data_IF_209545674793
#
_entry.id   IF_209545674793
#
_cell.length_a   1.000
_cell.length_b   1.000
_cell.length_c   1.000
_cell.angle_alpha   90.00
_cell.angle_beta   90.00
_cell.angle_gamma   90.00
#
_symmetry.space_group_name_H-M   'P 1'
#
loop_
_entity.id
_entity.type
_entity.pdbx_description
1 polymer ?
#
# COMPACT_ATOMS: atom_id res chain seq x y z
N UNK A 1 53.59 -43.48 -6.13
CA UNK A 1 52.71 -42.78 -6.51
C UNK A 1 50.91 -43.27 -6.00
N UNK A 2 50.45 -42.22 -5.17
CA UNK A 2 49.52 -42.18 -4.95
C UNK A 2 48.98 -41.37 -3.97
N UNK A 3 48.85 -39.95 -4.73
CA UNK A 3 47.15 -39.67 -5.15
C UNK A 3 46.97 -38.63 -3.69
N UNK A 4 47.42 -37.32 -3.40
CA UNK A 4 46.90 -36.55 -2.50
C UNK A 4 45.58 -36.37 -3.42
N UNK A 5 44.20 -36.31 -2.09
CA UNK A 5 43.18 -35.97 -2.46
C UNK A 5 41.94 -36.03 -1.13
N UNK A 6 42.79 -35.25 0.16
CA UNK A 6 42.10 -35.25 0.98
C UNK A 6 42.14 -33.02 1.58
N UNK A 7 41.75 -32.56 1.25
CA UNK A 7 41.63 -31.01 0.77
C UNK A 7 40.89 -30.10 -0.07
N UNK A 8 39.55 -30.88 -0.65
CA UNK A 8 38.53 -30.61 -1.11
C UNK A 8 37.28 -30.13 -0.71
N UNK A 9 36.77 -31.32 0.22
CA UNK A 9 35.12 -31.36 0.62
C UNK A 9 35.17 -30.39 1.49
N UNK A 10 35.80 -30.14 2.58
CA UNK A 10 35.50 -29.11 3.43
C UNK A 10 35.58 -27.49 3.17
N UNK A 11 35.53 -27.40 2.29
CA UNK A 11 35.50 -25.52 1.64
C UNK A 11 34.50 -25.63 1.28
N UNK A 12 33.13 -26.36 0.63
CA UNK A 12 32.44 -26.24 -0.05
C UNK A 12 31.23 -26.25 1.11
N UNK A 13 31.29 -26.69 1.91
CA UNK A 13 30.46 -27.05 3.08
C UNK A 13 29.81 -25.39 4.33
N UNK A 14 30.81 -24.69 3.69
CA UNK A 14 31.25 -23.40 4.12
C UNK A 14 30.56 -22.09 3.59
N UNK A 15 30.70 -21.79 2.29
CA UNK A 15 29.91 -21.32 1.69
C UNK A 15 28.21 -21.87 1.24
N UNK A 16 27.78 -23.12 1.28
CA UNK A 16 26.61 -23.41 1.05
C UNK A 16 25.22 -22.69 2.34
N UNK A 17 26.63 -22.39 3.74
CA UNK A 17 25.58 -21.88 4.96
C UNK A 17 26.14 -20.43 4.64
N UNK A 18 26.44 -19.99 3.70
CA UNK A 18 26.47 -18.19 3.31
C UNK A 18 25.45 -17.31 1.96
N UNK A 19 24.97 -18.69 1.94
CA UNK A 19 23.34 -18.78 1.63
C UNK A 19 22.31 -18.80 2.89
N UNK A 20 22.43 -18.96 3.79
CA UNK A 20 21.42 -18.70 4.64
C UNK A 20 21.29 -17.11 4.14
N UNK A 21 20.38 -17.36 3.42
CA UNK A 21 19.49 -15.57 3.02
C UNK A 21 19.37 -14.76 4.52
N UNK A 22 19.46 -14.12 4.72
CA UNK A 22 19.32 -13.33 5.70
C UNK A 22 18.11 -13.10 5.49
N UNK A 23 17.59 -13.06 6.32
CA UNK A 23 15.42 -13.75 6.80
C UNK A 23 15.89 -12.72 6.09
N UNK A 24 15.08 -12.48 4.85
CA UNK A 24 13.69 -11.74 4.31
C UNK A 24 12.90 -10.81 5.39
N UNK A 25 14.07 -10.00 6.04
CA UNK A 25 13.16 -9.24 6.86
C UNK A 25 11.62 -8.71 6.02
N UNK A 26 10.81 -9.42 6.66
CA UNK A 26 9.71 -9.48 6.35
C UNK A 26 8.90 -7.89 5.84
N UNK A 27 9.23 -7.55 4.53
CA UNK A 27 9.03 -6.08 4.24
C UNK A 27 7.26 -6.01 4.37
N UNK A 28 6.76 -5.04 5.28
CA UNK A 28 5.89 -4.92 5.17
C UNK A 28 5.59 -3.22 3.83
N UNK A 29 4.73 -3.69 3.51
CA UNK A 29 3.55 -2.32 3.14
C UNK A 29 2.73 -2.00 3.33
N UNK A 30 2.83 -0.66 4.42
CA UNK A 30 1.80 0.16 4.49
C UNK A 30 0.66 0.94 3.55
N UNK A 31 -0.28 0.72 3.06
CA UNK A 31 -1.09 1.03 2.60
C UNK A 31 -1.93 2.04 3.19
N UNK A 32 -2.05 3.37 3.19
CA UNK A 32 -3.13 4.07 3.62
C UNK A 32 -4.17 4.81 2.39
N UNK A 33 -5.04 4.78 2.60
CA UNK A 33 -6.36 5.49 1.39
C UNK A 33 -7.11 6.06 1.63
N UNK A 34 -7.51 7.31 0.80
CA UNK A 34 -9.00 8.27 0.73
C UNK A 34 -10.22 7.14 1.10
N UNK A 35 -10.85 7.20 2.05
CA UNK A 35 -12.56 6.73 2.17
C UNK A 35 -13.09 8.51 1.43
N UNK A 36 -13.45 8.10 0.76
CA UNK A 36 -13.81 9.37 -0.18
C UNK A 36 -13.28 9.54 -2.07
N UNK A 37 -14.21 10.52 -1.98
CA UNK A 37 -13.13 11.33 -3.50
C UNK A 37 -12.37 12.07 -3.28
N UNK A 38 -11.29 10.95 -4.37
CA UNK A 38 -10.19 11.70 -4.51
C UNK A 38 -9.77 13.00 -5.10
N UNK A 39 -9.35 13.90 -4.14
CA UNK A 39 -8.99 15.15 -4.95
C UNK A 39 -7.55 15.14 -4.70
N UNK A 40 -7.31 15.35 -6.32
CA UNK A 40 -5.92 15.54 -6.88
C UNK A 40 -4.90 16.75 -7.07
N UNK A 41 -5.81 17.60 -6.25
CA UNK A 41 -5.51 18.89 -5.69
C UNK A 41 -4.02 19.17 -5.10
N UNK A 42 -4.07 18.36 -4.31
CA UNK A 42 -3.06 18.13 -3.30
C UNK A 42 -1.87 16.57 -3.49
N UNK A 43 -0.71 17.06 -4.03
CA UNK A 43 0.03 15.88 -3.87
C UNK A 43 1.18 15.95 -2.79
N UNK A 44 0.65 15.95 -1.33
CA UNK A 44 1.25 16.18 -0.13
C UNK A 44 1.42 15.00 0.35
N UNK A 45 1.60 14.37 1.21
CA UNK A 45 2.04 13.11 1.51
C UNK A 45 1.67 12.77 3.18
N UNK A 46 0.45 12.66 3.98
CA UNK A 46 -0.45 13.03 4.60
C UNK A 46 1.40 12.64 5.90
N UNK A 47 1.14 13.55 6.95
CA UNK A 47 1.75 13.28 8.01
C UNK A 47 1.26 12.10 9.44
N UNK A 48 1.21 10.90 8.42
CA UNK A 48 0.61 9.61 9.58
C UNK A 48 0.44 9.45 11.05
N UNK A 49 1.40 10.05 11.54
CA UNK A 49 2.17 9.67 12.73
C UNK A 49 1.64 10.92 13.54
N UNK A 50 1.55 11.98 12.98
CA UNK A 50 1.09 13.05 14.01
C UNK A 50 -0.50 13.28 13.78
N UNK A 51 -0.90 12.70 12.87
CA UNK A 51 -2.81 12.37 12.54
C UNK A 51 -2.87 11.22 13.80
N UNK A 52 -2.31 9.89 13.79
CA UNK A 52 -2.47 8.98 14.53
C UNK A 52 -2.39 9.27 16.30
N UNK A 53 -1.26 10.58 16.83
CA UNK A 53 -1.46 10.68 18.21
C UNK A 53 -2.11 11.95 18.11
N UNK A 54 -2.74 12.78 17.38
CA UNK A 54 -3.38 14.19 17.15
C UNK A 54 -5.03 13.59 17.62
N UNK A 55 -5.20 12.87 16.47
CA UNK A 55 -6.80 12.37 15.94
C UNK A 55 -6.68 11.07 15.69
N UNK A 56 -6.45 10.02 16.25
CA UNK A 56 -6.49 8.72 16.08
C UNK A 56 -8.12 8.21 14.72
N UNK A 57 -8.83 8.74 15.29
CA UNK A 57 -10.08 8.49 14.67
C UNK A 57 -10.22 8.74 13.33
N UNK A 58 -9.47 9.53 12.51
CA UNK A 58 -9.27 10.09 10.96
C UNK A 58 -8.64 8.73 10.84
N UNK A 59 -8.07 7.91 11.04
CA UNK A 59 -6.90 6.71 10.57
C UNK A 59 -7.88 5.36 11.00
N UNK A 60 -9.19 4.60 10.31
CA UNK A 60 -9.01 3.48 10.34
C UNK A 60 -7.63 2.57 10.13
N UNK A 61 -7.21 1.98 11.64
CA UNK A 61 -6.60 1.09 11.37
C UNK A 61 -7.09 -0.75 10.84
N UNK A 62 -7.23 -0.96 9.79
CA UNK A 62 -7.88 -2.59 9.34
C UNK A 62 -6.60 -3.74 9.44
N UNK A 63 -5.26 -3.44 10.51
CA UNK A 63 -4.86 -4.15 10.31
C UNK A 63 -3.75 -5.04 9.22
N UNK A 64 -4.00 -6.42 9.09
CA UNK A 64 -2.84 -6.71 8.21
C UNK A 64 -3.39 -7.62 7.42
N UNK A 65 -3.23 -8.01 5.79
CA UNK A 65 -3.39 -8.64 5.00
C UNK A 65 -2.41 -9.43 4.67
N UNK A 66 -2.50 -10.90 5.06
CA UNK A 66 -1.49 -12.06 4.47
C UNK A 66 -1.83 -11.71 2.78
N UNK A 67 -1.57 -11.66 2.06
CA UNK A 67 -1.12 -11.82 0.75
C UNK A 67 -0.11 -12.97 -0.15
N UNK A 68 -0.24 -14.10 -0.49
CA UNK A 68 0.39 -14.66 -1.48
C UNK A 68 2.25 -14.12 -1.60
N UNK A 69 3.02 -14.69 -1.14
CA UNK A 69 4.63 -14.29 -1.22
C UNK A 69 4.98 -14.16 -2.70
N UNK A 70 4.54 -14.64 -4.20
CA UNK A 70 4.36 -14.64 -5.25
C UNK A 70 3.87 -13.07 -5.18
N UNK A 71 2.44 -13.10 -5.40
CA UNK A 71 1.63 -11.37 -5.51
C UNK A 71 2.98 -10.28 -4.82
N UNK A 72 2.96 -10.60 -3.68
CA UNK A 72 4.09 -9.82 -2.58
C UNK A 72 5.27 -9.39 -3.12
N UNK A 73 6.43 -10.23 -3.83
CA UNK A 73 7.18 -9.85 -4.51
C UNK A 73 6.82 -9.22 -5.40
N UNK A 74 5.94 -9.68 -6.63
CA UNK A 74 5.44 -8.66 -7.75
C UNK A 74 5.75 -7.46 -7.23
N UNK A 75 4.51 -7.12 -6.52
CA UNK A 75 4.49 -5.31 -5.40
C UNK A 75 5.33 -4.99 -5.20
N UNK A 76 6.34 -5.52 -4.30
CA UNK A 76 8.09 -4.93 -3.62
C UNK A 76 8.78 -4.85 -4.51
N UNK A 77 9.16 -5.76 -6.01
CA UNK A 77 9.79 -5.66 -6.96
C UNK A 77 9.31 -4.28 -8.04
N UNK A 78 8.48 -4.19 -8.08
CA UNK A 78 7.59 -2.73 -8.43
C UNK A 78 8.22 -1.78 -8.08
N UNK A 79 7.90 -1.28 -6.73
CA UNK A 79 8.80 -0.22 -5.70
C UNK A 79 10.25 -0.22 -6.09
N UNK A 80 10.60 -1.37 -6.04
CA UNK A 80 12.46 -1.47 -5.51
C UNK A 80 13.03 -1.27 -7.28
N UNK A 81 12.27 -1.06 -7.76
CA UNK A 81 13.60 -1.09 -9.07
C UNK A 81 13.22 0.64 -9.73
N UNK A 82 14.39 1.08 -9.33
CA UNK A 82 14.71 2.68 -9.75
C UNK A 82 14.22 2.79 -11.50
N UNK A 83 13.15 3.79 -11.64
CA UNK A 83 12.06 4.20 -12.50
C UNK A 83 12.55 3.23 -13.53
N UNK A 84 12.00 3.06 -14.41
CA UNK A 84 11.74 2.07 -15.79
C UNK A 84 10.81 3.48 -16.47
N UNK A 85 11.04 3.93 -17.34
CA UNK A 85 9.50 5.00 -17.68
C UNK A 85 8.70 4.59 -18.46
N UNK A 86 9.07 3.68 -18.84
CA UNK A 86 7.71 2.89 -19.86
C UNK A 86 7.15 1.34 -19.53
N UNK A 87 6.15 1.58 -19.10
CA UNK A 87 5.06 0.21 -18.75
C UNK A 87 3.78 1.19 -19.57
N UNK A 88 3.31 1.96 -20.39
CA UNK A 88 2.36 1.83 -20.95
C UNK A 88 1.77 0.59 -21.73
N UNK A 89 1.42 -0.27 -20.27
CA UNK A 89 0.78 -2.01 -21.06
C UNK A 89 -0.56 -1.36 -20.58
N UNK A 90 -1.27 -1.30 -21.63
CA UNK A 90 -2.72 -2.00 -22.01
C UNK A 90 -4.01 -1.26 -21.62
N UNK A 91 -4.49 -0.59 -21.70
CA UNK A 91 -5.82 -0.27 -21.75
C UNK A 91 -7.30 -0.69 -20.91
N UNK A 92 -6.87 -0.83 -19.43
CA UNK A 92 -7.84 -0.42 -18.89
C UNK A 92 -7.92 1.12 -18.04
N UNK A 93 -8.69 2.01 -18.29
CA UNK A 93 -9.09 3.21 -17.24
C UNK A 93 -9.70 2.91 -16.49
N UNK A 94 -9.67 2.06 -15.37
CA UNK A 94 -10.23 2.32 -14.15
C UNK A 94 -9.52 3.08 -13.36
N UNK A 95 -9.74 4.24 -13.01
CA UNK A 95 -9.66 5.03 -12.68
C UNK A 95 -9.89 4.77 -11.19
N UNK A 96 -8.73 5.00 -10.68
CA UNK A 96 -9.57 4.70 -9.57
C UNK A 96 -10.35 5.17 -8.42
N UNK A 97 -10.71 5.00 -7.51
CA UNK A 97 -12.24 6.11 -6.74
C UNK A 97 -11.52 7.35 -5.47
N UNK A 98 -10.04 6.96 -5.20
CA UNK A 98 -9.64 7.30 -4.13
C UNK A 98 -8.02 7.44 -4.31
N UNK A 99 -7.28 8.46 -3.57
CA UNK A 99 -5.83 8.09 -3.98
C UNK A 99 -5.16 7.42 -2.93
N UNK A 100 -4.35 7.20 -2.85
CA UNK A 100 -3.37 5.63 -1.91
C UNK A 100 -1.90 6.74 -1.72
N UNK A 101 -1.53 6.35 -0.18
CA UNK A 101 -0.35 6.46 0.25
C UNK A 101 0.47 5.34 0.57
N UNK A 102 1.26 4.80 -0.32
CA UNK A 102 2.22 3.46 0.39
C UNK A 102 3.33 4.05 0.89
N UNK A 103 3.79 3.13 1.68
CA UNK A 103 5.25 3.46 2.18
C UNK A 103 5.51 1.91 2.53
N UNK A 104 6.68 1.80 2.12
CA UNK A 104 7.28 0.38 2.41
C UNK A 104 8.31 0.62 3.28
N UNK A 105 8.09 -0.69 4.32
CA UNK A 105 9.59 -0.56 4.85
C UNK A 105 11.25 -0.82 4.48
N UNK A 106 11.54 0.19 5.37
CA UNK A 106 13.03 0.90 4.71
C UNK A 106 13.08 1.50 3.55
N UNK A 107 11.78 1.69 2.35
CA UNK A 107 11.69 1.52 1.26
C UNK A 107 11.13 3.32 0.81
N UNK A 108 11.12 3.86 0.07
CA UNK A 108 10.30 4.60 -1.06
C UNK A 108 8.73 5.13 -0.18
N UNK A 109 8.16 6.18 0.04
CA UNK A 109 7.07 6.51 -0.24
C UNK A 109 6.42 7.29 -1.27
N UNK A 110 5.08 6.96 -1.85
CA UNK A 110 4.25 6.89 -2.95
C UNK A 110 3.46 7.48 -3.03
N UNK A 111 2.89 8.11 -3.47
CA UNK A 111 1.56 8.74 -3.56
C UNK A 111 0.95 8.15 -5.07
N UNK A 112 -0.33 7.47 -4.75
CA UNK A 112 -0.79 6.99 -5.74
C UNK A 112 -2.08 7.75 -6.19
N UNK A 113 -2.27 8.80 -7.24
CA UNK A 113 -3.53 9.31 -7.73
C UNK A 113 -4.77 8.41 -7.96
N UNK A 114 -5.66 9.04 -8.24
CA UNK A 114 -6.87 8.38 -9.44
C UNK A 114 -6.41 8.21 -10.63
N UNK A 115 -5.58 8.74 -10.93
CA UNK A 115 -5.09 8.54 -12.52
C UNK A 115 -4.22 7.47 -12.35
N UNK A 116 -3.58 6.47 -11.31
CA UNK A 116 -2.84 5.50 -11.42
C UNK A 116 -1.34 5.79 -11.71
N UNK A 117 -1.25 7.67 -11.31
CA UNK A 117 -0.18 7.70 -11.28
C UNK A 117 1.12 7.76 -9.68
N UNK A 118 1.96 7.01 -9.99
CA UNK A 118 2.70 6.95 -8.54
C UNK A 118 3.75 7.85 -8.70
N UNK A 119 3.64 8.73 -7.59
CA UNK A 119 4.58 9.85 -7.03
C UNK A 119 5.91 9.71 -6.23
N UNK A 120 7.08 8.91 -6.35
CA UNK A 120 8.03 8.85 -5.38
C UNK A 120 8.25 10.33 -4.74
N UNK A 121 8.37 9.97 -3.41
CA UNK A 121 8.84 11.19 -2.92
C UNK A 121 10.15 10.96 -2.44
N UNK A 122 11.11 10.03 -2.43
CA UNK A 122 12.46 10.29 -2.24
C UNK A 122 13.36 10.69 -3.27
N UNK A 123 12.56 10.00 -4.48
CA UNK A 123 13.11 9.98 -5.76
C UNK A 123 12.68 11.14 -7.03
N UNK A 124 12.15 12.09 -6.30
CA UNK A 124 11.42 13.05 -6.84
C UNK A 124 10.55 12.86 -8.53
N UNK A 125 10.52 11.20 -8.94
CA UNK A 125 10.15 10.90 -10.00
C UNK A 125 8.29 10.55 -10.45
N UNK A 126 7.96 10.61 -11.03
CA UNK A 126 6.42 10.33 -11.53
C UNK A 126 6.00 8.93 -12.71
N UNK A 127 5.44 8.00 -12.20
CA UNK A 127 5.64 6.93 -13.26
C UNK A 127 4.01 6.97 -13.31
N UNK A 128 3.10 6.29 -14.64
CA UNK A 128 2.12 5.14 -14.58
C UNK A 128 2.23 3.42 -14.64
N UNK A 129 1.23 3.22 -13.70
CA UNK A 129 1.75 1.53 -13.98
C UNK A 129 0.02 1.07 -13.61
N UNK A 130 -0.74 0.94 -14.93
CA UNK A 130 -2.31 0.75 -14.44
C UNK A 130 -2.42 -0.84 -13.99
N UNK A 131 -1.32 -1.67 -14.33
CA UNK A 131 -1.67 -3.35 -13.71
C UNK A 131 -1.37 -3.17 -12.34
N UNK A 132 0.15 -2.45 -11.87
CA UNK A 132 0.15 -2.65 -10.32
C UNK A 132 -0.60 -1.49 -9.40
N UNK A 133 -1.23 -0.36 -9.97
CA UNK A 133 -2.63 -0.03 -9.49
C UNK A 133 -3.62 -0.77 -9.19
N UNK A 134 -4.07 -1.20 -10.26
CA UNK A 134 -5.64 -1.95 -10.12
C UNK A 134 -4.83 -3.16 -9.23
N UNK A 135 -3.89 -3.89 -9.45
CA UNK A 135 -3.25 -5.24 -8.13
C UNK A 135 -3.61 -4.60 -7.13
N UNK A 136 -3.06 -3.76 -6.61
CA UNK A 136 -3.51 -2.88 -4.91
C UNK A 136 -4.57 -2.86 -5.02
N UNK A 137 -5.36 -2.16 -5.87
CA UNK A 137 -6.50 -1.46 -5.37
C UNK A 137 -7.78 -2.96 -5.45
N UNK A 138 -7.14 -3.69 -6.12
CA UNK A 138 -8.39 -4.88 -6.33
C UNK A 138 -8.17 -5.87 -4.52
N UNK A 139 -6.94 -5.88 -4.00
CA UNK A 139 -6.66 -6.48 -2.71
C UNK A 139 -7.12 -5.46 -1.73
N UNK A 140 -7.29 -4.17 -2.22
CA UNK A 140 -8.38 -3.26 -0.82
C UNK A 140 -9.54 -3.14 -1.39
N UNK A 141 -10.08 -3.20 -2.57
CA UNK A 141 -11.59 -3.59 -2.66
C UNK A 141 -12.47 -5.57 -2.53
N UNK A 142 -11.08 -6.24 -2.40
CA UNK A 142 -11.52 -7.60 -1.86
C UNK A 142 -11.85 -7.65 -0.20
N UNK A 143 -10.87 -7.14 0.08
CA UNK A 143 -10.51 -6.54 2.17
C UNK A 143 -11.55 -5.92 2.12
N UNK A 144 -12.08 -4.58 1.68
CA UNK A 144 -13.25 -3.93 1.93
C UNK A 144 -14.46 -4.55 1.86
N UNK A 145 -14.88 -5.39 1.04
CA UNK A 145 -15.69 -6.56 0.70
C UNK A 145 -15.81 -7.79 1.74
N UNK A 146 -14.87 -8.00 2.83
CA UNK A 146 -14.84 -8.79 3.83
C UNK A 146 -15.56 -8.16 5.05
N UNK A 147 -15.14 -6.60 5.20
CA UNK A 147 -15.74 -5.94 6.67
C UNK A 147 -16.68 -5.19 6.12
N UNK A 148 -17.74 -5.37 6.45
CA UNK A 148 -19.33 -4.39 6.89
C UNK A 148 -19.15 -3.22 7.10
N UNK A 149 -17.56 -3.17 8.34
CA UNK A 149 -17.51 -1.68 8.77
C UNK A 149 -17.31 -0.49 7.68
N UNK A 150 -16.33 -1.22 6.93
CA UNK A 150 -15.64 -0.40 5.28
C UNK A 150 -16.52 -0.17 4.37
N UNK A 151 -17.57 -1.02 4.37
CA UNK A 151 -18.60 -0.65 3.34
C UNK A 151 -19.48 0.40 3.83
N UNK A 152 -19.98 0.74 4.93
CA UNK A 152 -20.41 1.58 6.02
C UNK A 152 -20.03 3.00 5.78
N UNK A 153 -18.89 2.97 5.95
CA UNK A 153 -17.55 4.11 6.35
C UNK A 153 -17.53 4.85 5.42
N UNK A 154 -17.63 4.10 3.89
CA UNK A 154 -17.29 5.00 2.48
C UNK A 154 -18.55 5.33 2.18
N UNK A 155 -19.71 4.41 2.46
CA UNK A 155 -21.19 5.12 2.14
C UNK A 155 -21.49 6.53 3.19
N UNK A 156 -21.31 6.37 4.48
CA UNK A 156 -21.00 7.19 5.13
C UNK A 156 -20.13 8.82 4.95
N UNK A 157 -19.25 8.31 4.37
CA UNK A 157 -18.13 9.93 4.01
C UNK A 157 -18.69 9.97 2.52
N UNK A 158 -19.31 9.21 1.93
CA UNK A 158 -20.15 9.82 0.49
C UNK A 158 -21.16 10.25 1.02
N UNK A 159 -22.08 10.12 1.56
CA UNK A 159 -23.17 10.68 2.64
C UNK A 159 -22.83 12.22 3.17
N UNK A 160 -22.48 12.23 3.99
CA UNK A 160 -21.11 13.52 4.59
C UNK A 160 -20.43 14.19 3.67
N UNK A 161 -20.09 14.16 2.34
CA UNK A 161 -19.24 14.76 2.01
C UNK A 161 -20.14 15.67 0.92
N UNK A 162 -21.37 15.16 0.53
CA UNK A 162 -22.49 15.80 -0.10
C UNK A 162 -22.92 17.20 0.50
N UNK A 163 -22.95 16.90 1.52
CA UNK A 163 -23.65 17.89 2.53
C UNK A 163 -22.52 18.96 2.87
N UNK A 164 -21.93 19.76 2.47
CA UNK A 164 -21.76 20.87 2.40
C UNK A 164 -22.86 21.78 1.51
N UNK A 165 -23.84 22.42 2.41
CA UNK A 165 -24.56 23.31 3.09
C UNK A 165 -25.60 23.11 3.94
N UNK A 166 -25.87 23.27 4.91
CA UNK A 166 -26.70 23.45 6.13
C UNK A 166 -27.25 22.54 7.07
N UNK A 167 -27.71 23.07 8.23
CA UNK A 167 -28.12 21.77 9.20
C UNK A 167 -29.32 21.16 9.19
N UNK A 168 -29.33 19.37 9.13
CA UNK A 168 -30.53 18.70 9.80
C UNK A 168 -30.17 17.71 10.63
N UNK A 169 -30.33 17.80 11.60
CA UNK A 169 -30.39 16.85 12.87
C UNK A 169 -30.92 15.45 12.08
N UNK A 170 -29.85 14.30 12.56
CA UNK A 170 -30.09 13.27 12.07
C UNK A 170 -29.73 12.09 13.28
N UNK A 171 -31.06 11.34 14.20
CA UNK A 171 -30.97 10.55 14.88
C UNK A 171 -30.43 9.35 14.47
N UNK A 172 -29.07 9.37 14.02
CA UNK A 172 -28.32 8.01 14.41
C UNK A 172 -27.33 8.69 15.23
N UNK A 173 -26.61 7.45 15.96
CA UNK A 173 -25.42 8.24 17.18
C UNK A 173 -24.27 8.70 15.87
N UNK A 174 -24.71 10.45 16.06
CA UNK A 174 -23.48 10.85 15.40
C UNK A 174 -22.16 11.43 15.90
N UNK A 175 -21.81 11.20 16.70
CA UNK A 175 -20.68 11.63 17.91
C UNK A 175 -19.83 11.11 17.53
N UNK A 176 -19.35 10.43 16.39
CA UNK A 176 -17.99 9.88 15.18
C UNK A 176 -17.87 10.34 14.07
N UNK A 177 -17.30 11.39 13.75
CA UNK A 177 -16.73 11.79 12.22
C UNK A 177 -16.46 10.31 11.67
N UNK A 178 -16.46 10.11 10.33
CA UNK A 178 -16.19 9.21 9.59
C UNK A 178 -14.67 9.57 9.32
N UNK A 179 -13.85 7.91 9.29
CA UNK A 179 -12.24 8.45 9.34
C UNK A 179 -12.06 8.90 7.65
N UNK A 180 -11.26 9.84 7.74
CA UNK A 180 -10.78 10.35 6.55
C UNK A 180 -9.74 9.13 5.74
N UNK A 181 -8.77 8.41 6.34
CA UNK A 181 -8.35 7.48 5.61
C UNK A 181 -8.92 6.32 6.35
N UNK A 182 -8.03 5.23 5.12
CA UNK A 182 -8.13 3.79 6.04
C UNK A 182 -6.55 3.28 6.08
N UNK A 183 -6.14 2.30 6.63
CA UNK A 183 -4.98 1.81 6.77
C UNK A 183 -5.09 0.06 6.27
N UNK A 184 -4.14 -0.28 6.10
CA UNK A 184 -3.86 -1.76 5.24
C UNK A 184 -2.32 -2.31 5.77
N UNK A 185 -1.63 -3.25 6.32
CA UNK A 185 -0.34 -3.26 6.12
C UNK A 185 -0.24 -5.24 5.54
N UNK A 186 0.14 -5.25 4.06
CA UNK A 186 -0.07 -5.95 3.41
C UNK A 186 1.86 -6.51 3.97
N UNK A 187 1.43 -8.04 4.23
CA UNK A 187 2.54 -9.06 4.56
C UNK A 187 2.78 -10.26 3.73
N UNK A 188 3.78 -10.90 3.75
CA UNK A 188 3.97 -11.67 2.37
C UNK A 188 3.52 -13.12 3.56
N UNK A 189 2.50 -14.18 2.76
CA UNK A 189 2.57 -15.35 3.18
C UNK A 189 3.09 -16.27 2.92
#
# INVERSE_FOLDING_TARGET
MKTRTVLLISLICVSLFSSCDQQAKQRSIEIYYENGNADNSKKEFPEFEKIRNNSPEQIRDLGELKIDSVTFNQINQHFSKGNNPQSQNGSVEDKGKYNMYIQIENGDRFIVDNTNAFYSLTQNTVFTDDSLAYLVRDHIHYYNSLKLSELKDFEDFMKYQKYIKYDYLSLVDTAAAPAVYSKIVLLPQ
#
